data_IF_590705352934
#
_entry.id   IF_590705352934
#
_cell.length_a   1.000
_cell.length_b   1.000
_cell.length_c   1.000
_cell.angle_alpha   90.00
_cell.angle_beta   90.00
_cell.angle_gamma   90.00
#
_symmetry.space_group_name_H-M   'P 1'
#
loop_
_entity.id
_entity.type
_entity.pdbx_description
1 polymer ?
2 water ?
#
# COMPACT_ATOMS: atom_id res chain seq x y z
N UNK A 1 0.71 0.12 -13.89
CA UNK A 1 0.76 -0.82 -12.78
C UNK A 1 -0.65 -1.03 -12.24
N UNK A 2 -0.99 -2.30 -12.03
CA UNK A 2 -2.30 -2.65 -11.53
C UNK A 2 -2.16 -3.26 -10.13
N UNK A 3 -2.47 -2.45 -9.13
CA UNK A 3 -2.37 -2.89 -7.75
C UNK A 3 -3.79 -3.07 -7.21
N UNK A 4 -3.86 -3.52 -5.96
CA UNK A 4 -5.15 -3.73 -5.31
C UNK A 4 -5.55 -2.46 -4.56
N UNK A 5 -6.86 -2.26 -4.45
CA UNK A 5 -7.38 -1.10 -3.77
C UNK A 5 -7.43 -1.37 -2.26
N UNK A 6 -8.06 -0.45 -1.55
CA UNK A 6 -8.18 -0.59 -0.10
C UNK A 6 -8.64 -2.01 0.23
N UNK A 7 -9.87 -2.31 -0.13
CA UNK A 7 -10.44 -3.63 0.12
C UNK A 7 -10.04 -4.57 -1.00
N UNK A 8 -9.67 -5.83 -0.60
CA UNK A 8 -9.27 -6.83 -1.57
C UNK A 8 -10.49 -7.39 -2.32
N UNK A 9 -11.25 -6.47 -2.90
CA UNK A 9 -12.44 -6.86 -3.65
C UNK A 9 -12.27 -6.46 -5.11
N UNK A 10 -11.61 -5.33 -5.32
CA UNK A 10 -11.37 -4.82 -6.66
C UNK A 10 -9.95 -4.31 -6.80
N UNK A 11 -9.53 -4.14 -8.05
CA UNK A 11 -8.19 -3.65 -8.33
C UNK A 11 -8.26 -2.41 -9.22
N UNK A 12 -7.25 -1.58 -9.10
CA UNK A 12 -7.19 -0.35 -9.88
C UNK A 12 -5.74 -0.07 -10.28
N UNK A 13 -5.58 0.76 -11.29
CA UNK A 13 -4.26 1.11 -11.79
C UNK A 13 -3.83 2.47 -11.25
N UNK A 14 -2.60 2.52 -10.76
CA UNK A 14 -2.06 3.75 -10.21
C UNK A 14 -1.66 4.66 -11.38
N UNK A 15 -2.38 5.81 -11.49
CA UNK A 15 -2.11 6.76 -12.55
C UNK A 15 -0.82 7.55 -12.25
N UNK A 16 -0.41 8.34 -13.25
CA UNK A 16 0.79 9.14 -13.11
C UNK A 16 0.84 9.74 -11.70
N UNK A 17 2.05 9.85 -11.18
CA UNK A 17 2.25 10.41 -9.85
C UNK A 17 2.62 9.32 -8.85
N UNK A 18 1.78 8.28 -8.81
CA UNK A 18 2.02 7.18 -7.90
C UNK A 18 2.52 5.97 -8.69
N UNK A 19 3.84 5.87 -8.77
CA UNK A 19 4.46 4.78 -9.49
C UNK A 19 4.85 3.67 -8.51
N UNK A 20 4.43 3.86 -7.28
CA UNK A 20 4.72 2.89 -6.23
C UNK A 20 3.47 2.68 -5.36
N UNK A 21 3.14 1.42 -5.16
CA UNK A 21 1.97 1.08 -4.37
C UNK A 21 2.40 1.02 -2.90
N UNK A 22 1.52 1.51 -2.04
CA UNK A 22 1.79 1.53 -0.61
C UNK A 22 0.73 0.73 0.16
N UNK A 23 1.12 0.26 1.32
CA UNK A 23 0.21 -0.51 2.17
C UNK A 23 0.40 -0.10 3.63
N UNK A 24 -0.69 0.36 4.22
CA UNK A 24 -0.67 0.79 5.62
C UNK A 24 -1.36 -0.24 6.52
N UNK A 25 -0.59 -0.74 7.48
CA UNK A 25 -1.11 -1.72 8.41
C UNK A 25 -0.61 -1.46 9.83
N UNK A 26 -1.38 -1.89 10.80
CA UNK A 26 -1.04 -1.71 12.20
C UNK A 26 -0.24 -2.90 12.72
N UNK A 27 0.62 -2.62 13.69
CA UNK A 27 1.44 -3.66 14.28
C UNK A 27 0.55 -4.72 14.91
N UNK A 28 -0.72 -4.36 15.06
CA UNK A 28 -1.69 -5.27 15.63
C UNK A 28 -1.40 -6.70 15.17
N UNK A 29 -1.06 -6.81 13.89
CA UNK A 29 -0.75 -8.11 13.32
C UNK A 29 0.27 -7.92 12.18
N UNK A 30 1.07 -9.00 11.95
CA UNK A 30 2.08 -8.97 10.90
C UNK A 30 1.44 -9.10 9.52
N UNK A 31 0.21 -9.60 9.52
CA UNK A 31 -0.52 -9.79 8.28
C UNK A 31 -1.98 -9.35 8.47
N UNK A 32 -2.15 -8.06 8.70
CA UNK A 32 -3.48 -7.51 8.90
C UNK A 32 -3.46 -6.02 8.54
N UNK A 33 -3.70 -5.75 7.23
CA UNK A 33 -3.72 -4.37 6.75
C UNK A 33 -5.00 -3.66 7.17
N UNK A 34 -4.95 -2.34 7.15
CA UNK A 34 -6.09 -1.54 7.52
C UNK A 34 -6.61 -0.80 6.28
N UNK A 35 -5.68 -0.38 5.44
CA UNK A 35 -6.02 0.33 4.22
C UNK A 35 -4.80 0.40 3.31
N UNK A 36 -5.03 0.41 2.00
CA UNK A 36 -3.95 0.49 1.04
C UNK A 36 -4.35 1.37 -0.14
N UNK A 37 -3.37 1.71 -0.95
CA UNK A 37 -3.62 2.54 -2.11
C UNK A 37 -2.35 2.72 -2.94
N UNK A 38 -2.30 3.83 -3.66
CA UNK A 38 -1.14 4.13 -4.50
C UNK A 38 -0.60 5.50 -4.09
N UNK A 39 0.72 5.61 -4.13
CA UNK A 39 1.39 6.85 -3.76
C UNK A 39 2.70 6.97 -4.54
N UNK A 40 3.42 8.07 -4.32
CA UNK A 40 4.68 8.31 -5.00
C UNK A 40 5.83 8.12 -4.02
N UNK A 41 5.70 8.78 -2.87
CA UNK A 41 6.72 8.71 -1.84
C UNK A 41 6.16 7.94 -0.64
N UNK A 42 7.05 7.21 0.02
CA UNK A 42 6.67 6.43 1.18
C UNK A 42 6.85 7.30 2.42
N UNK A 43 5.81 7.27 3.30
CA UNK A 43 5.85 8.06 4.53
C UNK A 43 6.78 7.42 5.56
N UNK A 44 7.11 8.20 6.58
CA UNK A 44 7.98 7.73 7.64
C UNK A 44 7.32 6.56 8.38
N UNK A 45 8.12 5.57 8.72
CA UNK A 45 7.62 4.41 9.44
C UNK A 45 7.78 4.61 10.95
N UNK A 46 6.68 4.37 11.66
CA UNK A 46 6.69 4.52 13.10
C UNK A 46 6.54 3.14 13.77
N UNK A 47 6.67 3.14 15.09
CA UNK A 47 6.57 1.92 15.85
C UNK A 47 5.11 1.46 15.87
N UNK A 48 4.23 2.40 16.15
CA UNK A 48 2.80 2.10 16.20
C UNK A 48 2.38 1.45 14.89
N UNK A 49 2.48 2.23 13.82
CA UNK A 49 2.11 1.73 12.51
C UNK A 49 3.34 1.73 11.60
N UNK A 50 3.28 0.89 10.58
CA UNK A 50 4.38 0.78 9.63
C UNK A 50 3.82 0.79 8.20
N UNK A 51 4.66 1.25 7.28
CA UNK A 51 4.26 1.31 5.89
C UNK A 51 5.32 0.67 4.99
N UNK A 52 4.84 0.04 3.93
CA UNK A 52 5.72 -0.62 2.98
C UNK A 52 5.39 -0.17 1.57
N UNK A 53 6.43 -0.01 0.77
CA UNK A 53 6.27 0.42 -0.60
C UNK A 53 6.93 -0.61 -1.52
N UNK A 54 6.41 -0.70 -2.73
CA UNK A 54 6.93 -1.63 -3.71
C UNK A 54 6.45 -1.21 -5.10
N UNK A 55 7.33 -1.35 -6.07
CA UNK A 55 7.01 -0.99 -7.44
C UNK A 55 6.80 -2.27 -8.26
N UNK A 56 5.77 -3.01 -7.87
CA UNK A 56 5.45 -4.25 -8.57
C UNK A 56 3.94 -4.44 -8.65
N UNK A 57 3.49 -5.36 -9.50
CA UNK A 57 2.08 -5.64 -9.67
C UNK A 57 1.53 -6.30 -8.40
N UNK A 58 0.34 -5.85 -8.02
CA UNK A 58 -0.30 -6.38 -6.83
C UNK A 58 0.75 -6.60 -5.74
N UNK A 59 1.49 -5.54 -5.46
CA UNK A 59 2.53 -5.61 -4.44
C UNK A 59 1.89 -5.28 -3.08
N UNK A 60 1.08 -4.24 -3.08
CA UNK A 60 0.40 -3.82 -1.86
C UNK A 60 -0.89 -4.61 -1.70
#
# INVERSE_FOLDING_TARGET
LKCKKLVPLFSKTCPAGKNLCYKMFMVAAPHVPVKRGCIDVCPKSSLLVKYVCCNTDKCN
#
